data_IF_692031757068
#
_entry.id   IF_692031757068
#
_cell.length_a   1.000
_cell.length_b   1.000
_cell.length_c   1.000
_cell.angle_alpha   90.00
_cell.angle_beta   90.00
_cell.angle_gamma   90.00
#
_symmetry.space_group_name_H-M   'P 1'
#
loop_
_entity.id
_entity.type
_entity.pdbx_description
1 polymer ?
#
# COMPACT_ATOMS: atom_id res chain seq x y z
N UNK A 1 21.35 11.61 -19.09
CA UNK A 1 20.33 10.68 -20.22
C UNK A 1 19.20 10.58 -19.89
N UNK A 2 18.00 10.91 -20.12
CA UNK A 2 16.73 11.12 -19.98
C UNK A 2 15.73 9.87 -20.94
N UNK A 3 15.28 8.99 -20.16
CA UNK A 3 15.00 7.54 -20.16
C UNK A 3 13.37 7.92 -20.80
N UNK A 4 12.86 8.70 -20.66
CA UNK A 4 11.51 9.06 -21.38
C UNK A 4 11.03 9.75 -22.42
N UNK A 5 12.37 10.08 -23.54
CA UNK A 5 12.65 10.30 -24.52
C UNK A 5 13.04 9.46 -25.65
N UNK A 6 13.30 8.01 -25.33
CA UNK A 6 13.92 6.72 -26.12
C UNK A 6 12.33 6.28 -26.71
N UNK A 7 12.42 6.37 -28.17
CA UNK A 7 11.24 5.62 -28.68
C UNK A 7 11.74 3.96 -29.52
N UNK A 8 12.83 4.02 -29.15
CA UNK A 8 13.36 2.69 -30.30
C UNK A 8 14.08 2.07 -29.12
N UNK A 9 13.41 0.48 -28.86
CA UNK A 9 13.93 -0.57 -27.81
C UNK A 9 14.95 -0.99 -28.98
N UNK A 10 16.16 -1.20 -29.11
CA UNK A 10 16.67 -1.96 -30.76
C UNK A 10 16.04 -1.79 -31.59
N UNK A 11 15.12 -2.74 -32.50
CA UNK A 11 14.38 -2.56 -33.46
C UNK A 11 12.91 -2.30 -33.58
N UNK A 12 12.75 -2.53 -32.19
CA UNK A 12 11.15 -2.13 -32.16
C UNK A 12 11.09 -0.85 -31.76
N UNK A 13 10.08 -0.08 -32.28
CA UNK A 13 9.43 1.09 -31.76
C UNK A 13 8.17 1.02 -30.72
N UNK A 14 9.07 1.72 -29.97
CA UNK A 14 8.52 1.66 -28.27
C UNK A 14 7.63 2.99 -27.76
N UNK A 15 6.64 2.72 -27.64
CA UNK A 15 5.88 3.78 -26.75
C UNK A 15 6.02 3.56 -25.11
N UNK A 16 6.69 5.12 -24.14
CA UNK A 16 6.90 5.04 -22.70
C UNK A 16 5.38 5.19 -22.40
N UNK A 17 5.44 4.42 -22.03
CA UNK A 17 3.91 4.94 -21.18
C UNK A 17 4.20 5.40 -19.15
N UNK A 18 3.91 6.67 -18.77
CA UNK A 18 3.74 6.70 -17.17
C UNK A 18 3.56 5.77 -16.38
N UNK A 19 3.82 5.09 -15.76
CA UNK A 19 3.24 4.36 -14.78
C UNK A 19 2.18 4.84 -13.92
N UNK A 20 0.86 3.97 -14.58
CA UNK A 20 -0.28 4.49 -13.71
C UNK A 20 -0.80 4.13 -12.59
N UNK A 21 -0.46 4.15 -11.90
CA UNK A 21 -0.52 3.69 -10.43
C UNK A 21 -2.35 3.55 -10.16
N UNK A 22 -2.37 1.74 -10.25
CA UNK A 22 -3.84 1.31 -9.93
C UNK A 22 -4.28 2.16 -8.20
N UNK A 23 -5.51 2.63 -8.30
CA UNK A 23 -6.07 3.25 -6.98
C UNK A 23 -6.64 2.38 -6.35
N UNK A 24 -6.92 0.94 -6.88
CA UNK A 24 -7.70 0.29 -6.26
C UNK A 24 -6.57 -0.52 -4.72
N UNK A 25 -7.11 -0.82 -3.91
CA UNK A 25 -6.63 -1.49 -2.52
C UNK A 25 -6.54 -2.96 -3.23
N UNK A 26 -5.09 -3.09 -2.86
CA UNK A 26 -4.18 -4.57 -2.73
C UNK A 26 -4.92 -4.98 -1.32
N UNK A 27 -5.21 -6.14 -1.60
CA UNK A 27 -5.77 -7.23 -0.82
C UNK A 27 -4.50 -8.36 -0.66
N UNK A 28 -4.25 -9.03 0.57
CA UNK A 28 -3.37 -9.96 1.19
C UNK A 28 -4.03 -11.34 0.66
N UNK A 29 -3.66 -12.14 0.24
CA UNK A 29 -4.42 -13.36 -0.12
C UNK A 29 -4.03 -14.00 1.05
N UNK A 30 -3.09 -13.98 2.00
CA UNK A 30 -2.65 -14.69 3.09
C UNK A 30 -3.80 -14.26 4.54
N UNK A 31 -3.45 -12.70 4.88
CA UNK A 31 -4.71 -12.50 5.72
C UNK A 31 -5.89 -11.75 5.25
N UNK A 32 -6.33 -11.59 4.11
CA UNK A 32 -7.33 -10.78 4.23
C UNK A 32 -7.60 -9.56 4.29
N UNK A 33 -5.99 -8.73 4.50
CA UNK A 33 -5.74 -7.79 4.98
C UNK A 33 -5.57 -6.72 3.58
N UNK A 34 -5.88 -5.21 3.89
CA UNK A 34 -5.64 -4.10 2.65
C UNK A 34 -3.87 -3.78 2.82
N UNK A 35 -4.16 -2.73 1.66
CA UNK A 35 -2.31 -2.40 1.33
C UNK A 35 -1.40 -2.62 1.49
N UNK A 36 -1.19 -4.46 1.53
CA UNK A 36 -0.18 -5.30 1.03
C UNK A 36 -0.30 -6.73 0.50
N UNK A 37 0.92 -7.17 0.28
CA UNK A 37 0.60 -7.80 -0.62
C UNK A 37 1.15 -9.42 0.20
N UNK A 38 1.12 -10.85 -0.17
CA UNK A 38 1.22 -11.66 0.62
C UNK A 38 3.10 -12.50 0.56
N UNK A 39 3.48 -11.73 0.04
CA UNK A 39 5.51 -11.96 0.13
C UNK A 39 5.95 -11.01 0.99
N UNK A 40 5.26 -10.02 1.80
CA UNK A 40 5.61 -9.91 3.14
C UNK A 40 4.71 -10.10 4.41
N UNK A 41 3.74 -10.72 3.69
CA UNK A 41 2.62 -10.77 5.13
C UNK A 41 3.37 -12.25 6.26
N UNK A 42 3.32 -11.73 7.39
CA UNK A 42 3.47 -12.78 8.29
C UNK A 42 2.41 -12.96 9.36
N UNK A 43 1.14 -12.53 8.77
CA UNK A 43 0.01 -12.85 9.82
C UNK A 43 -0.22 -14.37 9.86
N UNK A 44 -1.26 -14.92 10.35
CA UNK A 44 -1.70 -16.16 9.88
C UNK A 44 -2.44 -16.56 8.87
N UNK A 45 -2.89 -17.44 8.16
CA UNK A 45 -4.08 -17.23 7.35
C UNK A 45 -5.39 -17.10 7.48
N UNK A 46 -6.11 -16.12 6.58
CA UNK A 46 -7.32 -15.54 7.08
C UNK A 46 -8.37 -16.19 5.65
N UNK A 47 -9.04 -16.56 5.20
CA UNK A 47 -9.40 -17.15 4.12
C UNK A 47 -11.00 -16.19 4.03
N UNK A 48 -10.84 -15.23 2.94
CA UNK A 48 -11.53 -14.03 2.71
C UNK A 48 -13.53 -14.30 2.69
N UNK A 49 -13.49 -16.07 2.61
CA UNK A 49 -14.90 -16.03 2.64
C UNK A 49 -15.46 -16.98 3.42
N UNK A 50 -14.87 -17.46 4.65
CA UNK A 50 -15.18 -18.38 5.95
C UNK A 50 -14.53 -17.49 6.99
N UNK A 51 -13.58 -16.96 6.66
CA UNK A 51 -12.78 -16.15 8.22
C UNK A 51 -11.87 -17.14 8.84
N UNK A 52 -11.82 -18.71 8.64
CA UNK A 52 -11.39 -19.58 9.01
C UNK A 52 -9.80 -19.76 8.94
N UNK A 53 -8.77 -19.95 9.63
CA UNK A 53 -7.02 -20.13 9.92
C UNK A 53 -6.39 -20.44 9.57
N UNK A 54 -7.02 -20.71 7.99
CA UNK A 54 -6.63 -21.69 6.73
C UNK A 54 -6.25 -21.37 5.27
N UNK A 55 -5.60 -21.62 4.43
CA UNK A 55 -5.27 -21.24 3.35
C UNK A 55 -6.35 -21.58 2.48
N UNK A 56 -6.33 -20.78 0.94
CA UNK A 56 -7.22 -20.67 0.01
C UNK A 56 -7.49 -22.47 -0.31
N UNK A 57 -6.24 -23.16 -0.28
CA UNK A 57 -6.58 -24.72 -0.35
C UNK A 57 -7.28 -25.49 0.64
N UNK A 58 -7.43 -24.99 1.72
CA UNK A 58 -7.34 -26.33 2.80
C UNK A 58 -8.95 -25.71 2.99
N UNK A 59 -9.63 -24.70 2.37
CA UNK A 59 -11.17 -24.55 2.66
C UNK A 59 -12.23 -25.64 2.26
N UNK A 60 -12.83 -25.90 2.99
CA UNK A 60 -13.53 -26.97 2.56
C UNK A 60 -14.76 -25.85 1.79
N UNK A 61 -15.27 -24.50 1.93
CA UNK A 61 -16.16 -23.91 1.58
C UNK A 61 -15.79 -23.39 -0.29
N UNK A 62 -16.76 -24.24 -1.38
CA UNK A 62 -15.69 -24.49 -2.71
C UNK A 62 -16.94 -23.50 -2.92
N UNK A 63 -18.27 -23.51 -2.48
CA UNK A 63 -19.24 -22.97 -3.41
C UNK A 63 -19.59 -21.77 -3.27
N UNK A 64 -20.61 -20.93 -3.45
CA UNK A 64 -21.25 -19.77 -3.40
C UNK A 64 -21.81 -19.55 -2.15
N UNK A 65 -21.21 -18.58 -1.47
CA UNK A 65 -21.76 -18.47 -0.14
C UNK A 65 -22.94 -17.44 -0.38
N UNK A 66 -24.54 -17.80 0.02
CA UNK A 66 -26.04 -17.14 -0.06
C UNK A 66 -25.66 -15.87 0.43
N UNK A 67 -24.99 -15.86 1.92
CA UNK A 67 -24.71 -14.61 2.56
C UNK A 67 -23.32 -14.83 3.13
N UNK A 68 -22.58 -13.89 2.46
CA UNK A 68 -21.28 -13.77 2.49
C UNK A 68 -20.74 -12.96 3.77
N UNK A 69 -19.76 -12.85 4.39
CA UNK A 69 -19.58 -12.18 6.07
C UNK A 69 -18.60 -11.64 5.45
N UNK A 70 -18.15 -10.26 5.71
CA UNK A 70 -16.68 -9.86 6.02
C UNK A 70 -15.88 -9.90 6.91
N UNK A 71 -14.73 -10.39 6.69
CA UNK A 71 -13.54 -10.60 7.82
C UNK A 71 -13.00 -9.33 8.45
N UNK A 72 -13.30 -8.47 7.55
CA UNK A 72 -12.91 -7.26 7.99
C UNK A 72 -13.53 -6.47 8.63
N UNK A 73 -14.64 -6.01 8.64
CA UNK A 73 -15.71 -5.81 9.19
C UNK A 73 -16.82 -6.29 9.89
N UNK A 74 -17.13 -7.52 9.57
CA UNK A 74 -17.96 -8.33 10.11
C UNK A 74 -19.69 -8.48 9.94
N UNK A 75 -19.78 -7.23 8.74
CA UNK A 75 -20.94 -7.21 8.17
C UNK A 75 -21.21 -8.16 7.59
N UNK A 76 -22.81 -8.47 7.39
CA UNK A 76 -23.30 -9.46 6.50
C UNK A 76 -23.37 -8.78 4.99
N UNK A 77 -23.59 -9.79 3.65
CA UNK A 77 -24.08 -9.39 2.31
C UNK A 77 -22.68 -8.76 1.56
N UNK A 78 -21.39 -8.73 1.98
CA UNK A 78 -20.09 -8.70 1.26
C UNK A 78 -18.96 -9.71 1.59
N UNK A 79 -18.08 -9.39 0.77
CA UNK A 79 -17.06 -9.88 0.99
C UNK A 79 -15.45 -9.02 1.63
N UNK A 80 -14.44 -9.08 2.16
CA UNK A 80 -13.70 -8.12 2.24
C UNK A 80 -13.12 -7.70 0.94
N UNK A 81 -12.85 -8.51 0.08
CA UNK A 81 -12.78 -7.79 -1.33
C UNK A 81 -14.05 -6.50 -2.19
N UNK A 82 -15.01 -6.24 -1.10
CA UNK A 82 -15.88 -5.33 -1.44
C UNK A 82 -15.29 -3.81 -1.34
N UNK A 83 -15.42 -2.95 -2.25
CA UNK A 83 -14.96 -1.54 -2.38
C UNK A 83 -15.49 -0.57 -1.50
N UNK A 84 -16.82 -0.95 -0.84
CA UNK A 84 -17.61 -0.26 -0.43
C UNK A 84 -17.46 -0.73 1.34
N UNK A 85 -16.91 -1.40 1.71
CA UNK A 85 -16.44 -2.03 3.48
C UNK A 85 -15.51 -0.97 3.94
N UNK A 86 -16.45 -0.72 4.81
CA UNK A 86 -16.14 0.51 6.03
C UNK A 86 -14.59 0.00 6.37
N UNK A 87 -14.20 -0.82 6.53
CA UNK A 87 -13.26 -1.13 7.20
C UNK A 87 -11.92 -0.53 6.41
N UNK A 88 -12.08 -0.36 4.34
CA UNK A 88 -11.33 -0.14 3.76
C UNK A 88 -11.18 1.11 3.72
N UNK A 89 -12.43 2.37 4.27
CA UNK A 89 -12.22 3.60 4.25
C UNK A 89 -11.50 4.06 5.61
N UNK A 90 -11.60 3.38 6.48
CA UNK A 90 -10.67 3.21 7.96
C UNK A 90 -9.55 3.16 7.97
N UNK A 91 -9.14 2.01 7.11
CA UNK A 91 -7.34 1.89 6.76
C UNK A 91 -6.86 2.76 5.88
N UNK A 92 -7.60 3.29 4.49
CA UNK A 92 -7.55 4.39 3.78
C UNK A 92 -7.00 5.94 4.23
N UNK A 93 -8.03 6.28 5.56
CA UNK A 93 -7.69 7.47 6.03
C UNK A 93 -6.23 7.41 7.21
N UNK A 94 -6.15 5.95 7.99
CA UNK A 94 -5.21 6.17 8.49
C UNK A 94 -4.21 6.44 7.86
N UNK A 95 -3.51 5.46 6.77
CA UNK A 95 -2.72 5.51 6.24
C UNK A 95 -2.33 6.69 5.33
N UNK A 96 -3.59 7.77 4.80
CA UNK A 96 -2.91 8.80 4.45
C UNK A 96 -2.77 9.81 5.51
N UNK A 97 -2.91 9.43 6.97
CA UNK A 97 -2.87 10.40 8.07
C UNK A 97 -1.31 9.91 8.38
N UNK A 98 -0.88 8.91 8.29
CA UNK A 98 0.32 8.39 8.45
C UNK A 98 1.71 8.53 7.04
N UNK A 99 1.14 9.04 6.12
CA UNK A 99 2.06 9.69 4.92
C UNK A 99 1.87 10.90 5.18
N UNK A 100 1.29 11.95 5.84
CA UNK A 100 0.91 13.06 5.88
C UNK A 100 2.20 13.63 7.44
N UNK A 101 2.20 12.03 8.46
CA UNK A 101 2.65 13.06 9.31
C UNK A 101 4.22 12.31 8.93
N UNK A 102 4.64 11.34 8.54
CA UNK A 102 6.31 10.92 7.55
C UNK A 102 6.49 12.17 6.82
N UNK A 103 5.31 13.05 5.81
CA UNK A 103 6.26 14.27 5.40
C UNK A 103 6.56 15.23 6.40
N UNK A 104 6.16 15.62 7.25
CA UNK A 104 6.14 16.34 7.78
C UNK A 104 7.65 16.38 8.60
N UNK A 105 7.62 14.69 9.33
CA UNK A 105 8.71 14.64 9.93
C UNK A 105 10.32 14.44 8.73
N UNK A 106 9.72 14.17 8.11
CA UNK A 106 11.33 14.84 6.45
C UNK A 106 11.33 16.07 6.38
N UNK A 107 10.46 16.78 6.48
CA UNK A 107 10.28 18.41 6.28
C UNK A 107 11.36 18.92 7.76
N UNK A 108 10.35 18.49 8.97
CA UNK A 108 11.50 18.85 9.92
C UNK A 108 13.22 18.59 10.36
N UNK A 109 13.37 17.86 9.63
CA UNK A 109 14.91 17.06 9.36
C UNK A 109 15.72 17.54 8.57
N UNK A 110 15.10 18.33 7.31
CA UNK A 110 15.50 19.05 6.35
C UNK A 110 16.37 20.53 6.75
N UNK A 111 14.92 21.08 7.28
CA UNK A 111 14.81 22.12 7.74
C UNK A 111 16.42 22.13 9.05
N UNK A 112 16.33 21.32 9.96
CA UNK A 112 17.77 20.93 11.33
C UNK A 112 18.92 20.60 10.38
N UNK A 113 18.59 20.44 9.19
CA UNK A 113 19.99 20.09 8.63
C UNK A 113 21.12 21.17 8.17
N UNK A 114 19.59 21.78 7.41
CA UNK A 114 20.05 23.35 7.18
C UNK A 114 20.52 23.96 7.82
N UNK A 115 20.00 24.51 8.81
CA UNK A 115 20.43 25.13 10.14
C UNK A 115 21.70 25.17 10.79
N UNK A 116 22.10 23.50 10.44
CA UNK A 116 23.60 22.64 11.41
C UNK A 116 24.12 22.95 10.21
N UNK A 117 24.06 23.62 8.97
CA UNK A 117 24.98 23.44 8.19
C UNK A 117 25.42 25.00 7.75
N UNK A 118 24.30 26.14 7.86
CA UNK A 118 25.17 27.21 7.83
C UNK A 118 25.22 28.00 9.23
N UNK A 119 25.26 27.22 9.98
CA UNK A 119 25.72 27.03 11.27
C UNK A 119 27.70 27.02 11.04
N UNK A 120 27.78 26.22 10.62
CA UNK A 120 29.03 25.68 10.49
C UNK A 120 29.75 26.18 9.16
N UNK A 121 29.29 26.93 8.43
CA UNK A 121 29.20 27.92 7.37
C UNK A 121 29.90 29.29 8.06
N UNK A 122 29.08 29.64 8.87
CA UNK A 122 29.21 30.69 10.01
C UNK A 122 30.45 30.73 10.17
N UNK A 123 30.99 29.38 11.01
CA UNK A 123 31.82 29.50 12.13
C UNK A 123 33.34 29.04 11.38
N UNK A 124 33.14 28.43 10.16
CA UNK A 124 34.17 28.49 9.49
C UNK A 124 35.19 29.76 8.78
N UNK A 125 34.02 30.68 8.33
CA UNK A 125 34.00 32.10 8.10
C UNK A 125 34.78 33.07 8.42
N UNK A 126 34.95 32.83 10.01
CA UNK A 126 35.27 32.97 11.40
C UNK A 126 37.05 32.72 11.68
N UNK A 127 37.39 31.57 11.42
CA UNK A 127 38.23 31.33 11.49
C UNK A 127 39.28 31.32 9.53
#
# INVERSE_FOLDING_TARGET
MNIYNERDLWYFKTKLETYRRKTKATICYNCSGYYHATRNCHLRPKYIKCGGEHTTRDCSIKEKLPEPKCVNCGELGHLAAWKGCKALSIVKNLRSDSLKKAARKRQLKRRRKQSKQEERKRERRQT
#
